data_IF_776792003807
#
_entry.id   IF_776792003807
#
_cell.length_a   1.000
_cell.length_b   1.000
_cell.length_c   1.000
_cell.angle_alpha   90.00
_cell.angle_beta   90.00
_cell.angle_gamma   90.00
#
_symmetry.space_group_name_H-M   'P 1'
#
loop_
_entity.id
_entity.type
_entity.pdbx_description
1 polymer ?
#
# COMPACT_ATOMS: atom_id res chain seq x y z
N UNK A 1 -50.96 -18.33 16.97
CA UNK A 1 -50.21 -17.41 17.09
C UNK A 1 -50.62 -15.80 17.05
N UNK A 2 -50.06 -15.41 18.29
CA UNK A 2 -50.54 -13.69 18.23
C UNK A 2 -50.40 -12.80 17.76
N UNK A 3 -50.52 -12.06 16.87
CA UNK A 3 -49.80 -10.72 15.96
C UNK A 3 -50.71 -9.31 16.50
N UNK A 4 -49.65 -8.43 16.97
CA UNK A 4 -49.44 -7.29 17.46
C UNK A 4 -49.76 -5.96 16.82
N UNK A 5 -50.46 -5.35 15.90
CA UNK A 5 -50.51 -4.30 15.23
C UNK A 5 -50.87 -3.30 15.43
N UNK A 6 -49.64 -2.16 15.49
CA UNK A 6 -50.12 -0.96 15.66
C UNK A 6 -50.09 -0.10 14.14
N UNK A 7 -51.60 0.25 14.16
CA UNK A 7 -51.94 1.12 13.00
C UNK A 7 -52.45 2.63 13.36
N UNK A 8 -51.94 3.34 12.45
CA UNK A 8 -52.19 5.38 12.65
C UNK A 8 -53.66 5.23 11.91
N UNK A 9 -54.20 4.15 11.08
CA UNK A 9 -55.94 4.35 10.28
C UNK A 9 -56.97 3.22 11.47
N UNK A 10 -57.57 4.18 11.80
CA UNK A 10 -58.74 3.59 13.02
C UNK A 10 -59.56 2.27 12.24
N UNK A 11 -60.25 2.79 11.49
CA UNK A 11 -61.09 1.43 10.83
C UNK A 11 -59.95 0.48 10.28
N UNK A 12 -58.83 0.76 10.31
CA UNK A 12 -58.26 -1.07 10.11
C UNK A 12 -57.95 -1.84 11.22
N UNK A 13 -57.94 -0.83 12.41
CA UNK A 13 -58.49 -1.79 13.89
C UNK A 13 -59.52 -2.52 14.01
N UNK A 14 -60.86 -2.27 13.12
CA UNK A 14 -62.01 -2.86 12.63
C UNK A 14 -62.04 -4.48 13.24
N UNK A 15 -61.07 -4.84 11.80
CA UNK A 15 -61.33 -6.29 11.53
C UNK A 15 -60.26 -6.82 12.55
N UNK A 16 -59.94 -6.23 13.76
CA UNK A 16 -59.04 -7.14 14.69
C UNK A 16 -59.95 -7.50 15.32
N UNK A 17 -59.51 -8.93 16.18
CA UNK A 17 -60.04 -9.54 17.29
C UNK A 17 -60.22 -8.75 18.32
N UNK A 18 -59.49 -7.94 19.20
CA UNK A 18 -59.38 -7.03 20.13
C UNK A 18 -58.75 -5.71 19.57
N UNK A 19 -59.29 -4.44 19.81
CA UNK A 19 -58.40 -3.31 20.11
C UNK A 19 -58.10 -2.48 21.14
N UNK A 20 -56.66 -2.27 21.00
CA UNK A 20 -56.62 -1.48 22.50
C UNK A 20 -56.21 0.42 21.46
N UNK A 21 -57.24 1.05 22.06
CA UNK A 21 -56.42 2.28 22.00
C UNK A 21 -55.71 3.25 23.12
N UNK A 22 -55.00 3.59 23.04
CA UNK A 22 -53.95 4.41 23.33
C UNK A 22 -53.58 6.47 23.39
N UNK A 23 -53.96 6.97 24.45
CA UNK A 23 -53.25 7.65 24.09
C UNK A 23 -52.13 8.36 25.63
N UNK A 24 -50.97 9.29 25.33
CA UNK A 24 -50.14 9.35 26.03
C UNK A 24 -49.70 8.70 27.30
N UNK A 25 -49.31 7.44 26.18
CA UNK A 25 -48.54 6.33 27.34
C UNK A 25 -49.98 5.72 28.35
N UNK A 26 -51.02 5.78 28.37
CA UNK A 26 -52.07 4.58 28.84
C UNK A 26 -53.31 4.45 27.49
N UNK A 27 -53.38 3.29 28.43
CA UNK A 27 -54.30 2.78 27.60
C UNK A 27 -55.64 3.26 28.12
N UNK A 28 -57.01 3.73 26.81
CA UNK A 28 -58.16 4.19 26.98
C UNK A 28 -58.85 3.09 27.11
N UNK A 29 -58.89 2.41 26.45
CA UNK A 29 -59.84 0.87 26.13
C UNK A 29 -59.09 -0.38 25.54
N UNK A 30 -59.55 -1.45 25.82
CA UNK A 30 -59.10 -2.89 25.48
C UNK A 30 -60.38 -3.40 25.47
N UNK A 31 -60.86 -3.79 24.03
CA UNK A 31 -62.12 -4.78 23.98
C UNK A 31 -62.05 -5.15 22.35
N UNK A 32 -62.76 -6.04 22.03
CA UNK A 32 -63.74 -6.24 20.80
C UNK A 32 -63.95 -5.08 19.83
N UNK A 33 -63.76 -4.90 18.67
CA UNK A 33 -64.26 -3.28 18.25
C UNK A 33 -66.20 -3.21 18.08
N UNK A 34 -66.39 -4.46 17.91
CA UNK A 34 -68.06 -4.05 17.94
C UNK A 34 -68.56 -3.64 19.30
N UNK A 35 -68.12 -4.56 20.55
CA UNK A 35 -68.31 -4.27 21.93
C UNK A 35 -67.65 -3.20 22.35
N UNK A 36 -66.99 -2.14 21.28
CA UNK A 36 -66.01 -0.77 21.96
C UNK A 36 -67.66 -0.12 21.09
N UNK A 37 -67.97 -0.20 20.06
CA UNK A 37 -68.90 0.66 19.41
C UNK A 37 -69.77 1.13 20.38
N UNK A 38 -70.76 -0.40 20.80
CA UNK A 38 -71.90 -0.51 21.71
C UNK A 38 -71.75 0.06 22.73
N UNK A 39 -70.73 0.00 23.60
CA UNK A 39 -70.52 0.39 24.55
C UNK A 39 -71.01 1.66 24.38
N UNK A 40 -70.55 2.72 23.66
CA UNK A 40 -70.50 4.37 23.63
C UNK A 40 -71.61 4.91 22.70
N UNK A 41 -72.08 3.79 22.49
CA UNK A 41 -73.75 4.65 21.24
C UNK A 41 -72.94 4.93 19.68
N UNK A 42 -71.73 4.90 19.70
CA UNK A 42 -71.15 5.53 18.40
C UNK A 42 -71.32 4.41 17.08
N UNK A 43 -71.10 5.06 16.09
CA UNK A 43 -71.66 4.42 14.75
C UNK A 43 -69.95 3.92 14.27
N UNK A 44 -68.94 4.97 15.00
CA UNK A 44 -67.63 4.80 14.11
C UNK A 44 -66.70 4.74 15.14
N UNK A 45 -65.65 3.73 14.99
CA UNK A 45 -64.17 3.55 16.21
C UNK A 45 -63.38 5.24 16.34
N UNK A 46 -63.56 6.33 15.27
CA UNK A 46 -62.79 7.42 15.44
C UNK A 46 -63.71 8.36 16.52
N UNK A 47 -65.06 8.28 16.94
CA UNK A 47 -65.87 9.07 17.71
C UNK A 47 -65.98 8.18 19.18
N UNK A 48 -65.91 7.35 19.02
CA UNK A 48 -65.20 5.86 20.67
C UNK A 48 -64.42 6.96 21.13
N UNK A 49 -63.23 6.77 19.58
CA UNK A 49 -61.71 7.29 20.53
C UNK A 49 -61.47 9.33 21.11
N UNK A 50 -62.58 9.46 20.07
CA UNK A 50 -62.43 11.11 20.17
C UNK A 50 -63.10 10.95 21.64
N UNK A 51 -64.29 10.33 22.20
CA UNK A 51 -64.62 10.77 23.77
C UNK A 51 -63.85 10.14 24.36
N UNK A 52 -63.49 9.48 24.38
CA UNK A 52 -62.39 8.76 25.16
C UNK A 52 -61.48 9.44 25.79
N UNK A 53 -60.98 10.23 24.02
CA UNK A 53 -59.74 10.88 25.16
C UNK A 53 -59.88 12.38 25.12
N UNK A 54 -61.55 13.24 25.37
CA UNK A 54 -61.85 14.18 26.12
C UNK A 54 -62.41 13.77 27.48
N UNK A 55 -63.14 12.74 27.71
CA UNK A 55 -62.80 12.15 28.87
C UNK A 55 -61.42 12.10 29.56
N UNK A 56 -60.22 11.74 29.30
CA UNK A 56 -58.81 11.49 30.07
C UNK A 56 -58.72 13.00 29.96
N UNK A 57 -59.10 13.92 28.67
CA UNK A 57 -58.64 15.50 29.17
C UNK A 57 -59.27 15.69 30.30
N UNK A 58 -60.56 15.90 30.57
CA UNK A 58 -61.60 16.34 31.02
C UNK A 58 -61.27 15.84 33.00
N UNK A 59 -60.64 14.26 32.95
CA UNK A 59 -60.10 13.73 34.27
C UNK A 59 -58.86 14.35 34.19
N UNK A 60 -58.27 14.43 33.56
CA UNK A 60 -56.28 15.17 33.77
C UNK A 60 -56.43 16.81 34.24
N UNK A 61 -58.18 17.45 33.62
CA UNK A 61 -58.22 18.53 34.07
C UNK A 61 -58.62 18.86 35.47
N UNK A 62 -60.22 17.89 35.81
CA UNK A 62 -60.02 18.07 36.89
C UNK A 62 -59.10 17.08 37.91
N UNK A 63 -58.27 16.64 38.21
CA UNK A 63 -57.31 16.20 38.79
C UNK A 63 -56.03 17.58 38.69
N UNK A 64 -56.02 18.33 37.96
CA UNK A 64 -55.18 19.87 38.15
C UNK A 64 -56.32 20.37 39.31
N UNK A 65 -57.41 20.67 39.01
CA UNK A 65 -58.38 21.73 39.62
C UNK A 65 -58.53 20.51 41.28
N UNK A 66 -58.74 19.90 41.43
CA UNK A 66 -58.81 19.82 42.80
C UNK A 66 -57.70 19.30 43.30
N UNK A 67 -56.32 19.22 42.84
CA UNK A 67 -55.24 19.62 43.18
C UNK A 67 -54.95 20.94 43.22
N UNK A 68 -55.51 21.59 43.18
CA UNK A 68 -55.57 22.91 42.64
C UNK A 68 -56.19 23.58 44.39
N UNK A 69 -57.66 23.36 44.32
CA UNK A 69 -58.11 23.33 45.62
C UNK A 69 -57.67 22.93 46.85
N UNK A 70 -57.47 21.57 46.75
CA UNK A 70 -56.83 20.61 48.02
C UNK A 70 -55.86 21.49 48.64
N UNK A 71 -54.64 21.70 47.52
CA UNK A 71 -53.45 21.52 47.91
C UNK A 71 -53.28 22.81 49.20
N UNK A 72 -54.30 23.68 49.37
CA UNK A 72 -53.97 24.58 50.88
C UNK A 72 -54.59 23.76 52.39
N UNK A 73 -54.96 23.08 52.58
CA UNK A 73 -55.33 22.15 53.60
C UNK A 73 -54.70 20.66 53.39
N UNK A 74 -53.46 20.84 54.13
CA UNK A 74 -52.94 19.39 54.88
C UNK A 74 -52.11 18.50 53.79
N UNK A 75 -51.00 18.77 53.84
CA UNK A 75 -49.49 17.51 53.84
C UNK A 75 -49.90 16.15 54.64
N UNK A 76 -50.65 15.01 53.78
CA UNK A 76 -50.16 14.07 54.10
C UNK A 76 -51.09 12.51 53.34
N UNK A 77 -50.10 11.71 52.68
CA UNK A 77 -50.72 10.24 52.19
C UNK A 77 -51.10 9.78 51.20
N UNK A 78 -50.96 9.39 50.38
CA UNK A 78 -51.05 8.03 49.29
C UNK A 78 -52.62 8.15 48.22
N UNK A 79 -51.98 8.78 47.31
CA UNK A 79 -52.94 8.56 45.93
C UNK A 79 -52.86 7.01 45.59
N UNK A 80 -54.29 6.95 45.98
CA UNK A 80 -54.58 5.17 45.60
C UNK A 80 -54.97 5.46 44.19
N UNK A 81 -54.70 4.32 43.73
CA UNK A 81 -54.98 4.07 42.17
C UNK A 81 -56.79 3.38 41.98
N UNK A 82 -57.22 4.18 40.78
CA UNK A 82 -58.25 4.21 40.66
C UNK A 82 -58.35 2.14 40.00
N UNK A 83 -59.40 1.70 40.50
CA UNK A 83 -59.33 0.01 40.03
C UNK A 83 -60.18 0.31 38.87
N UNK A 84 -59.65 -0.40 37.87
CA UNK A 84 -60.66 -1.16 36.58
C UNK A 84 -60.92 -2.35 37.08
N UNK A 85 -62.17 -2.76 36.79
CA UNK A 85 -63.05 -3.99 36.88
C UNK A 85 -62.47 -5.15 36.90
N UNK A 86 -62.12 -6.09 37.28
CA UNK A 86 -61.66 -7.38 37.59
C UNK A 86 -62.41 -8.47 36.17
N UNK A 87 -62.25 -8.54 35.10
CA UNK A 87 -61.62 -10.28 34.75
C UNK A 87 -60.85 -9.90 34.17
N UNK A 88 -59.38 -10.71 34.76
CA UNK A 88 -58.72 -11.72 34.15
C UNK A 88 -58.46 -12.42 34.85
N UNK A 89 -59.56 -13.46 34.73
CA UNK A 89 -59.54 -15.00 34.35
C UNK A 89 -57.76 -15.37 34.49
N UNK A 90 -57.02 -15.66 35.68
CA UNK A 90 -55.94 -16.49 36.16
C UNK A 90 -55.51 -17.80 34.70
N UNK A 91 -54.98 -16.87 33.33
CA UNK A 91 -54.69 -17.85 32.77
C UNK A 91 -53.10 -18.25 32.82
N UNK A 92 -52.92 -19.25 33.74
CA UNK A 92 -52.06 -20.33 34.22
C UNK A 92 -50.90 -19.97 32.74
N UNK A 93 -49.90 -19.19 33.46
CA UNK A 93 -48.92 -19.03 32.03
C UNK A 93 -48.08 -20.42 32.01
N UNK A 94 -48.57 -21.31 31.06
CA UNK A 94 -47.73 -22.05 30.58
C UNK A 94 -46.53 -21.55 29.94
N UNK A 95 -45.28 -21.76 30.44
CA UNK A 95 -44.31 -20.96 29.73
C UNK A 95 -43.52 -21.62 28.25
N UNK A 96 -44.35 -20.83 27.92
CA UNK A 96 -43.93 -20.67 26.20
C UNK A 96 -42.59 -20.74 26.21
N UNK A 97 -41.95 -21.96 25.62
CA UNK A 97 -40.75 -22.94 25.69
C UNK A 97 -40.00 -22.32 24.54
N UNK A 98 -39.60 -21.14 25.11
CA UNK A 98 -38.54 -19.55 23.75
C UNK A 98 -37.28 -20.75 23.46
N UNK A 99 -37.61 -21.44 22.69
CA UNK A 99 -35.86 -21.96 22.27
C UNK A 99 -35.25 -20.90 21.75
N UNK A 100 -34.10 -20.72 22.96
CA UNK A 100 -32.95 -19.75 22.56
C UNK A 100 -32.08 -20.50 22.03
N UNK A 101 -31.65 -19.89 20.63
CA UNK A 101 -31.28 -20.71 19.69
C UNK A 101 -30.01 -19.54 19.83
N UNK A 102 -28.83 -20.25 20.69
CA UNK A 102 -27.13 -20.22 20.86
C UNK A 102 -26.60 -20.58 19.37
N UNK A 103 -26.89 -19.44 18.26
CA UNK A 103 -26.05 -19.65 17.39
C UNK A 103 -24.20 -19.17 17.84
N UNK A 104 -22.88 -19.95 17.67
CA UNK A 104 -22.24 -19.73 17.81
C UNK A 104 -21.66 -18.46 17.11
N UNK A 105 -20.89 -17.59 18.55
CA UNK A 105 -20.10 -15.76 17.87
C UNK A 105 -19.91 -16.24 16.50
N UNK A 106 -19.12 -17.23 16.06
CA UNK A 106 -17.95 -17.50 14.73
C UNK A 106 -19.35 -17.71 13.03
N UNK A 107 -20.25 -18.44 13.87
CA UNK A 107 -21.00 -18.40 13.11
C UNK A 107 -21.43 -17.48 12.18
N UNK A 108 -22.07 -16.24 13.46
CA UNK A 108 -22.50 -15.44 12.86
C UNK A 108 -21.44 -14.51 12.26
N UNK A 109 -20.23 -14.48 12.49
CA UNK A 109 -19.28 -13.66 12.11
C UNK A 109 -19.02 -13.85 10.77
N UNK A 110 -19.28 -15.48 10.58
CA UNK A 110 -18.95 -15.99 9.06
C UNK A 110 -19.99 -15.71 8.06
N UNK A 111 -20.91 -15.99 8.71
CA UNK A 111 -22.10 -15.53 7.65
C UNK A 111 -22.42 -13.96 7.24
N UNK A 112 -22.30 -12.98 7.91
CA UNK A 112 -21.79 -11.82 8.11
C UNK A 112 -20.90 -11.35 6.98
N UNK A 113 -19.30 -11.89 7.23
CA UNK A 113 -18.12 -11.73 6.17
C UNK A 113 -18.76 -12.07 4.52
N UNK A 114 -19.36 -13.54 4.84
CA UNK A 114 -19.97 -13.77 3.58
C UNK A 114 -21.15 -13.00 2.69
N UNK A 115 -21.95 -12.21 3.87
CA UNK A 115 -22.90 -11.10 3.62
C UNK A 115 -21.77 -10.28 2.74
N UNK A 116 -21.26 -9.96 3.54
CA UNK A 116 -20.60 -8.61 3.00
C UNK A 116 -19.49 -8.89 2.10
N UNK A 117 -19.01 -9.95 0.98
CA UNK A 117 -18.01 -10.57 0.38
C UNK A 117 -19.02 -10.31 -0.81
N UNK A 118 -20.01 -11.20 -0.91
CA UNK A 118 -20.80 -11.44 -1.82
C UNK A 118 -21.44 -9.29 -2.18
N UNK A 119 -21.70 -8.89 -1.35
CA UNK A 119 -22.09 -7.85 -1.45
C UNK A 119 -20.95 -6.84 -2.01
N UNK A 120 -19.65 -6.66 -1.66
CA UNK A 120 -18.66 -6.49 -2.30
C UNK A 120 -18.46 -6.84 -3.96
N UNK A 121 -18.42 -8.05 -4.13
CA UNK A 121 -18.53 -8.47 -4.93
C UNK A 121 -19.23 -8.03 -6.22
N UNK A 122 -20.66 -7.58 -5.51
CA UNK A 122 -21.39 -7.18 -6.57
C UNK A 122 -21.49 -5.94 -7.09
N UNK A 123 -20.47 -5.58 -6.14
CA UNK A 123 -20.26 -3.42 -6.48
C UNK A 123 -19.00 -3.81 -7.37
N UNK A 124 -19.09 -3.80 -8.83
CA UNK A 124 -18.25 -4.39 -10.04
C UNK A 124 -16.78 -2.95 -10.01
N UNK A 125 -17.67 -1.73 -10.14
CA UNK A 125 -17.07 -0.17 -9.69
C UNK A 125 -16.23 -0.17 -8.68
N UNK A 126 -16.89 -0.58 -7.16
CA UNK A 126 -15.92 -0.13 -5.96
C UNK A 126 -14.67 -1.53 -6.38
N UNK A 127 -14.53 -2.46 -6.64
CA UNK A 127 -13.39 -3.58 -6.77
C UNK A 127 -12.62 -3.61 -7.82
N UNK A 128 -13.44 -2.79 -8.72
CA UNK A 128 -11.88 -2.08 -10.01
C UNK A 128 -11.56 -0.75 -9.32
N UNK A 129 -11.89 -0.14 -8.12
CA UNK A 129 -11.03 1.10 -7.43
C UNK A 129 -10.24 0.65 -6.88
N UNK A 130 -10.34 -0.56 -5.76
CA UNK A 130 -9.63 -1.09 -5.08
C UNK A 130 -8.43 -2.24 -5.42
N UNK A 131 -8.85 -2.39 -6.51
CA UNK A 131 -7.77 -3.36 -7.04
C UNK A 131 -7.05 -2.92 -8.32
N UNK A 132 -7.64 -2.77 -9.72
CA UNK A 132 -7.39 -2.06 -10.67
C UNK A 132 -6.72 -0.55 -10.50
N UNK A 133 -6.75 0.02 -9.52
CA UNK A 133 -6.02 1.68 -9.37
C UNK A 133 -4.47 1.23 -8.89
N UNK A 134 -4.68 0.59 -7.74
CA UNK A 134 -3.60 0.39 -7.18
C UNK A 134 -2.70 -0.30 -8.38
N UNK A 135 -2.95 -1.21 -9.24
CA UNK A 135 -1.98 -1.85 -10.38
C UNK A 135 -2.08 -0.99 -11.52
N UNK A 136 -3.13 -0.35 -11.76
CA UNK A 136 -2.61 0.90 -12.61
C UNK A 136 -1.21 2.20 -12.26
N UNK A 137 -1.28 2.23 -10.62
CA UNK A 137 -0.63 3.26 -10.64
C UNK A 137 0.64 2.76 -10.23
N UNK A 138 1.22 1.51 -9.85
CA UNK A 138 2.43 0.45 -9.93
C UNK A 138 2.72 0.49 -11.43
N UNK A 139 1.90 0.37 -12.30
CA UNK A 139 2.29 -0.25 -13.89
C UNK A 139 2.88 1.72 -14.62
N UNK A 140 2.58 3.07 -14.02
CA UNK A 140 2.78 3.89 -14.60
C UNK A 140 4.01 4.48 -13.49
N UNK A 141 4.06 3.76 -12.50
CA UNK A 141 5.50 4.01 -11.88
C UNK A 141 6.46 3.49 -12.35
N UNK A 142 6.36 2.06 -12.85
CA UNK A 142 7.49 1.42 -13.78
C UNK A 142 7.89 1.69 -14.67
N UNK A 143 6.30 2.54 -15.78
CA UNK A 143 7.10 2.98 -17.04
C UNK A 143 7.64 4.68 -16.62
N UNK A 144 7.36 5.04 -16.13
CA UNK A 144 7.87 6.41 -15.80
C UNK A 144 9.24 6.91 -14.66
N UNK A 145 9.52 5.06 -14.65
CA UNK A 145 10.98 5.27 -13.65
C UNK A 145 11.29 5.15 -14.78
N UNK A 146 11.09 3.64 -15.61
CA UNK A 146 11.79 2.97 -16.89
C UNK A 146 12.88 1.95 -16.13
N UNK A 147 13.65 1.26 -17.24
CA UNK A 147 14.52 0.24 -16.73
C UNK A 147 15.74 1.21 -16.87
N UNK A 148 16.97 0.35 -16.72
CA UNK A 148 17.85 0.74 -17.25
C UNK A 148 18.42 1.27 -18.64
N UNK A 149 19.12 2.97 -17.95
CA UNK A 149 19.40 3.68 -18.92
C UNK A 149 19.99 3.08 -20.51
N UNK A 150 19.61 3.27 -21.81
CA UNK A 150 20.29 2.48 -22.78
C UNK A 150 20.16 3.41 -23.68
N UNK A 151 21.07 3.27 -24.63
CA UNK A 151 22.10 4.22 -25.32
C UNK A 151 23.17 5.34 -25.00
N UNK A 152 23.60 5.25 -23.89
CA UNK A 152 24.54 5.80 -23.55
C UNK A 152 26.37 5.67 -24.50
N UNK A 153 26.99 7.14 -24.69
CA UNK A 153 28.25 6.92 -25.05
C UNK A 153 28.64 7.47 -24.50
N UNK A 154 30.07 6.78 -23.86
CA UNK A 154 31.22 7.18 -23.60
C UNK A 154 32.26 7.10 -24.41
N UNK A 155 33.09 8.29 -24.16
CA UNK A 155 34.15 8.96 -24.41
C UNK A 155 35.78 8.50 -24.50
N UNK A 156 36.34 8.03 -24.52
CA UNK A 156 37.25 7.61 -24.49
C UNK A 156 38.45 7.93 -25.17
N UNK A 157 39.52 8.13 -24.42
CA UNK A 157 40.94 8.57 -24.56
C UNK A 157 41.59 7.66 -23.93
N UNK A 158 42.10 6.64 -25.19
CA UNK A 158 43.48 5.59 -24.46
C UNK A 158 44.51 6.06 -25.29
N UNK A 159 45.98 6.60 -24.05
CA UNK A 159 46.78 6.60 -25.10
C UNK A 159 47.54 5.09 -24.83
N UNK A 160 47.33 4.12 -24.41
CA UNK A 160 47.96 3.06 -24.30
C UNK A 160 47.95 2.45 -26.15
N UNK A 161 46.93 2.59 -26.81
CA UNK A 161 46.78 2.12 -27.83
C UNK A 161 47.50 2.54 -28.80
N UNK A 162 48.64 3.77 -28.87
CA UNK A 162 49.27 4.11 -29.41
C UNK A 162 49.10 4.84 -31.20
N UNK A 163 49.12 3.84 -32.11
CA UNK A 163 49.35 4.42 -33.08
C UNK A 163 47.57 3.46 -33.58
N UNK A 164 47.41 2.85 -32.97
CA UNK A 164 45.74 1.89 -33.12
C UNK A 164 44.79 3.04 -32.67
N UNK A 165 43.75 2.64 -33.52
CA UNK A 165 42.35 3.77 -33.62
C UNK A 165 40.96 3.16 -32.44
N UNK A 166 41.31 2.13 -32.01
CA UNK A 166 40.08 1.36 -31.10
C UNK A 166 40.57 -0.13 -30.90
N UNK A 167 40.25 0.10 -29.89
CA UNK A 167 40.70 -1.53 -28.94
C UNK A 167 40.43 -3.10 -29.79
N UNK A 168 38.83 -2.93 -30.86
CA UNK A 168 39.16 -3.84 -31.84
C UNK A 168 40.13 -4.18 -32.47
N UNK A 169 40.64 -3.05 -33.26
CA UNK A 169 41.80 -3.29 -34.12
C UNK A 169 43.22 -3.68 -32.74
N UNK A 170 43.36 -2.84 -31.65
CA UNK A 170 44.39 -3.28 -31.04
C UNK A 170 44.57 -4.69 -30.85
N UNK A 171 43.55 -5.25 -30.55
CA UNK A 171 43.05 -6.55 -30.06
C UNK A 171 43.36 -7.86 -30.55
N UNK A 172 43.59 -7.68 -32.29
CA UNK A 172 43.63 -8.31 -33.48
C UNK A 172 45.40 -8.70 -33.57
N UNK A 173 46.13 -7.11 -32.86
CA UNK A 173 47.50 -7.63 -32.70
C UNK A 173 48.47 -7.44 -31.96
N UNK A 174 47.86 -7.15 -30.34
CA UNK A 174 48.22 -7.19 -29.05
C UNK A 174 47.72 -8.40 -28.45
N UNK A 175 48.20 -8.87 -27.14
CA UNK A 175 47.22 -9.81 -26.28
C UNK A 175 46.56 -8.46 -25.77
N UNK A 176 45.16 -8.88 -24.93
CA UNK A 176 44.23 -7.93 -23.76
C UNK A 176 44.27 -8.69 -22.61
N UNK A 177 45.03 -10.11 -22.33
CA UNK A 177 44.82 -10.17 -21.13
C UNK A 177 46.62 -10.18 -21.10
N UNK A 178 46.45 -10.56 -19.38
CA UNK A 178 47.83 -10.93 -18.73
C UNK A 178 48.62 -12.28 -19.50
N UNK A 179 49.80 -12.17 -19.32
CA UNK A 179 50.28 -13.22 -19.51
C UNK A 179 51.49 -14.02 -18.50
N UNK A 180 51.02 -15.48 -18.12
CA UNK A 180 51.85 -15.73 -17.19
C UNK A 180 52.70 -16.35 -17.94
N UNK A 181 54.26 -16.46 -17.31
CA UNK A 181 55.73 -16.77 -17.99
C UNK A 181 55.69 -18.64 -17.03
N UNK A 182 56.43 -18.93 -17.63
CA UNK A 182 57.10 -20.38 -16.67
C UNK A 182 57.48 -20.07 -15.33
N UNK A 183 58.17 -18.92 -14.98
CA UNK A 183 58.70 -18.38 -14.02
C UNK A 183 57.95 -17.71 -13.58
N UNK A 184 56.64 -18.02 -13.49
CA UNK A 184 55.89 -17.45 -12.51
C UNK A 184 55.49 -15.79 -12.73
N UNK A 185 56.21 -15.46 -13.64
CA UNK A 185 56.51 -13.94 -13.68
C UNK A 185 54.77 -13.50 -14.63
N UNK A 186 54.26 -12.53 -14.20
CA UNK A 186 52.62 -12.26 -14.59
C UNK A 186 52.79 -11.00 -15.72
N UNK A 187 52.96 -10.72 -16.59
CA UNK A 187 52.87 -9.23 -17.41
C UNK A 187 51.43 -8.89 -17.92
N UNK A 188 51.92 -7.98 -17.54
CA UNK A 188 50.06 -7.39 -17.91
C UNK A 188 50.42 -6.55 -19.49
N UNK A 189 49.07 -6.78 -20.27
CA UNK A 189 49.08 -6.42 -21.74
C UNK A 189 47.68 -6.00 -21.78
N UNK A 190 47.67 -4.99 -22.74
CA UNK A 190 46.64 -4.56 -22.96
C UNK A 190 45.17 -4.33 -21.94
N UNK A 191 45.23 -4.38 -20.67
CA UNK A 191 44.13 -4.11 -19.96
C UNK A 191 42.95 -3.04 -19.45
N UNK A 192 43.33 -1.90 -20.86
CA UNK A 192 42.82 -0.64 -21.26
C UNK A 192 41.77 -1.53 -21.97
N UNK A 193 41.95 -2.03 -23.18
CA UNK A 193 41.18 -2.86 -24.09
C UNK A 193 40.37 -3.88 -23.05
N UNK A 194 40.91 -4.75 -22.26
CA UNK A 194 40.13 -5.42 -21.41
C UNK A 194 39.02 -4.87 -20.49
N UNK A 195 39.45 -4.39 -20.28
CA UNK A 195 37.96 -3.09 -19.19
C UNK A 195 37.13 -2.88 -20.45
N UNK A 196 37.29 -1.98 -21.22
CA UNK A 196 37.00 -1.60 -22.47
C UNK A 196 35.50 -2.54 -22.54
N UNK A 197 36.45 -3.59 -23.09
CA UNK A 197 35.18 -4.71 -23.64
C UNK A 197 34.26 -5.35 -22.24
N UNK A 198 34.47 -5.12 -21.20
CA UNK A 198 33.42 -5.12 -20.21
C UNK A 198 32.50 -4.22 -20.21
N UNK A 199 32.45 -3.19 -20.67
CA UNK A 199 31.71 -1.96 -20.58
C UNK A 199 31.02 -2.01 -22.14
N UNK A 200 29.62 -2.52 -21.19
CA UNK A 200 28.10 -2.49 -22.39
C UNK A 200 28.09 -1.18 -23.47
N UNK A 201 28.16 0.14 -22.78
CA UNK A 201 28.11 1.27 -23.20
C UNK A 201 28.86 1.38 -25.10
N UNK A 202 28.41 2.06 -25.92
CA UNK A 202 28.99 2.81 -26.79
C UNK A 202 30.24 3.84 -26.45
N UNK A 203 31.09 3.42 -27.41
CA UNK A 203 32.56 4.10 -27.05
C UNK A 203 32.79 5.28 -28.22
N UNK A 204 33.29 6.02 -28.29
CA UNK A 204 33.21 7.23 -28.81
C UNK A 204 34.78 7.27 -28.37
N UNK A 205 35.80 7.18 -29.37
CA UNK A 205 37.25 7.18 -29.63
C UNK A 205 37.86 8.59 -29.58
N UNK A 206 38.54 9.45 -29.02
CA UNK A 206 39.34 10.83 -29.02
C UNK A 206 40.76 10.89 -28.76
N UNK A 207 41.62 10.99 -29.44
CA UNK A 207 43.08 11.21 -29.10
C UNK A 207 43.38 12.95 -28.28
N UNK A 208 42.53 13.81 -27.81
CA UNK A 208 43.13 14.74 -26.80
C UNK A 208 42.15 14.76 -25.81
N UNK A 209 42.55 15.00 -24.20
CA UNK A 209 41.58 14.39 -23.13
C UNK A 209 40.80 15.90 -23.13
N UNK A 210 41.20 17.30 -23.49
CA UNK A 210 40.07 18.57 -23.66
C UNK A 210 39.01 18.25 -24.53
N UNK A 211 39.29 17.94 -25.86
CA UNK A 211 38.28 17.31 -26.76
C UNK A 211 37.20 16.22 -26.13
N UNK A 212 37.73 15.09 -25.39
CA UNK A 212 36.60 14.41 -24.71
C UNK A 212 35.96 14.95 -23.53
N UNK A 213 36.41 15.56 -22.96
CA UNK A 213 35.42 16.22 -21.57
C UNK A 213 34.72 17.50 -22.23
N UNK A 214 34.99 18.63 -23.87
CA UNK A 214 34.39 19.07 -24.44
C UNK A 214 32.93 18.22 -24.56
N UNK A 215 33.12 17.16 -25.08
CA UNK A 215 31.75 16.41 -25.72
C UNK A 215 31.35 15.61 -24.53
N UNK A 216 31.82 15.83 -23.20
CA UNK A 216 31.21 15.92 -22.62
C UNK A 216 29.92 16.79 -21.40
N UNK A 217 30.80 18.45 -21.83
CA UNK A 217 29.97 18.99 -21.58
C UNK A 217 28.98 19.96 -22.57
N UNK A 218 29.37 19.41 -23.40
CA UNK A 218 28.12 19.30 -24.90
C UNK A 218 27.04 18.00 -24.50
N UNK A 219 27.29 17.69 -23.68
CA UNK A 219 26.06 16.10 -23.39
C UNK A 219 25.98 15.27 -24.61
N UNK A 220 26.99 15.19 -25.40
CA UNK A 220 27.15 14.23 -26.98
C UNK A 220 27.60 12.45 -26.53
N UNK A 221 28.61 12.69 -25.28
CA UNK A 221 28.82 11.93 -24.11
C UNK A 221 28.34 11.84 -22.90
N UNK A 222 28.70 10.82 -22.02
CA UNK A 222 27.89 11.15 -20.91
C UNK A 222 28.45 10.48 -20.05
N UNK A 223 29.84 10.83 -20.29
CA UNK A 223 31.19 10.28 -19.49
C UNK A 223 32.26 9.84 -20.13
N UNK A 224 33.49 10.40 -19.55
CA UNK A 224 34.84 10.01 -20.63
C UNK A 224 35.67 9.35 -19.11
N UNK A 225 36.36 8.20 -20.79
CA UNK A 225 37.59 7.37 -19.68
C UNK A 225 39.31 7.70 -20.42
N UNK A 226 40.16 7.64 -19.13
CA UNK A 226 40.94 8.04 -19.82
C UNK A 226 42.31 7.23 -19.15
N UNK A 227 42.92 6.14 -20.20
CA UNK A 227 43.91 5.71 -19.56
C UNK A 227 45.32 6.47 -20.56
N UNK A 228 46.44 6.25 -19.52
CA UNK A 228 48.02 6.55 -19.55
C UNK A 228 48.27 5.62 -20.94
N UNK A 229 49.52 6.05 -21.13
CA UNK A 229 49.96 5.38 -21.98
C UNK A 229 50.96 4.11 -21.56
N UNK A 230 50.95 4.09 -20.72
CA UNK A 230 51.76 2.54 -20.37
C UNK A 230 50.62 2.02 -18.83
N UNK A 231 49.36 2.21 -18.99
CA UNK A 231 48.60 2.10 -17.82
C UNK A 231 48.78 0.72 -17.41
N UNK A 232 48.94 -0.10 -18.34
CA UNK A 232 49.06 -1.52 -18.05
C UNK A 232 50.43 -2.64 -17.43
N UNK A 233 51.59 -1.83 -17.44
CA UNK A 233 52.64 -1.99 -17.33
C UNK A 233 52.87 -1.33 -15.69
N UNK A 234 52.41 -0.07 -16.14
CA UNK A 234 52.17 0.67 -14.21
C UNK A 234 51.18 -0.20 -13.69
N UNK A 235 50.20 -0.45 -14.07
CA UNK A 235 49.40 -0.94 -12.50
C UNK A 235 50.33 -2.27 -12.33
N UNK A 236 51.05 -3.55 -13.04
CA UNK A 236 51.96 -4.14 -12.82
C UNK A 236 52.35 -3.77 -11.46
N UNK A 237 53.47 -2.74 -12.49
CA UNK A 237 54.60 -2.03 -11.33
C UNK A 237 53.75 -1.89 -9.56
N UNK A 238 52.68 -1.55 -10.04
CA UNK A 238 51.83 -0.66 -8.40
C UNK A 238 51.79 -2.19 -7.92
N UNK A 239 51.54 -2.92 -8.46
CA UNK A 239 50.85 -4.08 -7.73
C UNK A 239 52.26 -4.69 -6.88
N UNK A 240 53.57 -5.25 -7.84
CA UNK A 240 54.83 -5.58 -7.51
C UNK A 240 55.52 -4.88 -6.41
N UNK A 241 55.40 -3.64 -6.74
CA UNK A 241 56.34 -2.86 -5.54
C UNK A 241 55.19 -2.43 -4.58
N UNK A 242 53.68 -2.72 -4.12
CA UNK A 242 52.80 -2.38 -3.30
C UNK A 242 53.25 -1.02 -2.79
N UNK A 243 53.41 -0.85 -1.53
CA UNK A 243 54.21 0.35 -0.74
C UNK A 243 55.46 0.82 -0.68
N UNK A 244 56.23 0.72 -1.79
CA UNK A 244 57.47 1.27 -2.40
C UNK A 244 57.45 1.49 -4.11
N UNK A 245 56.27 1.58 -4.55
CA UNK A 245 55.66 2.25 -5.86
C UNK A 245 56.09 4.25 -5.70
N UNK A 246 56.68 3.95 -6.81
CA UNK A 246 56.87 5.33 -7.75
C UNK A 246 55.67 6.56 -7.54
N UNK A 247 55.36 7.40 -7.61
CA UNK A 247 54.39 8.47 -7.00
C UNK A 247 53.40 9.00 -8.65
N UNK A 248 55.00 8.54 -9.68
CA UNK A 248 54.71 8.33 -10.91
C UNK A 248 53.94 7.03 -11.96
N UNK A 249 54.50 5.78 -11.18
CA UNK A 249 53.51 4.88 -10.93
C UNK A 249 52.12 4.99 -10.41
N UNK A 250 52.32 5.46 -9.60
CA UNK A 250 50.72 5.84 -9.05
C UNK A 250 49.51 6.30 -10.21
N UNK A 251 49.91 7.79 -10.32
CA UNK A 251 49.77 8.63 -11.65
C UNK A 251 49.34 7.45 -12.94
N UNK A 252 50.44 7.33 -13.51
CA UNK A 252 50.26 6.50 -15.03
C UNK A 252 49.27 5.31 -14.50
N UNK A 253 49.22 4.44 -13.43
CA UNK A 253 48.00 3.57 -13.14
C UNK A 253 46.65 3.87 -12.86
N UNK A 254 46.82 5.16 -12.64
CA UNK A 254 45.25 5.53 -12.91
C UNK A 254 44.54 5.54 -14.01
N UNK A 255 43.29 4.85 -13.51
CA UNK A 255 41.87 5.45 -14.81
C UNK A 255 41.29 6.35 -14.08
N UNK A 256 41.89 7.67 -15.46
CA UNK A 256 40.87 8.96 -15.12
C UNK A 256 39.31 8.66 -15.80
N UNK A 257 38.42 8.67 -14.79
CA UNK A 257 37.03 8.73 -14.98
C UNK A 257 36.20 10.20 -14.62
N UNK A 258 35.77 10.42 -15.85
CA UNK A 258 34.75 12.20 -15.31
C UNK A 258 33.42 11.41 -16.10
N UNK A 259 32.71 11.71 -15.16
CA UNK A 259 30.81 11.62 -15.51
C UNK A 259 30.21 13.00 -15.49
N UNK A 260 29.05 12.89 -16.70
CA UNK A 260 28.52 14.25 -16.29
C UNK A 260 27.34 13.70 -15.19
N UNK A 261 27.34 14.12 -14.09
CA UNK A 261 26.64 14.49 -12.55
C UNK A 261 25.54 15.33 -12.56
N UNK A 262 24.67 15.48 -13.89
CA UNK A 262 23.92 16.75 -14.63
C UNK A 262 22.52 15.43 -14.19
N UNK A 263 22.70 14.70 -14.94
CA UNK A 263 21.65 13.40 -14.54
C UNK A 263 22.24 12.47 -13.63
N UNK A 264 22.18 12.46 -11.98
CA UNK A 264 22.46 11.82 -10.82
C UNK A 264 22.03 10.69 -11.29
N UNK A 265 20.94 10.72 -11.48
CA UNK A 265 20.36 8.66 -12.26
C UNK A 265 21.14 8.16 -12.52
N UNK A 266 21.61 8.78 -13.83
CA UNK A 266 22.74 7.57 -15.15
C UNK A 266 23.87 8.53 -14.89
N UNK A 267 24.11 9.51 -13.46
CA UNK A 267 25.64 8.97 -13.04
C UNK A 267 26.05 8.28 -12.24
N UNK A 268 25.21 7.67 -11.30
CA UNK A 268 25.54 6.66 -10.23
C UNK A 268 25.62 5.35 -11.18
N UNK A 269 24.63 5.17 -12.40
CA UNK A 269 24.33 4.56 -12.75
C UNK A 269 25.51 3.69 -13.56
N UNK A 270 26.80 4.70 -14.60
CA UNK A 270 27.32 4.96 -14.67
C UNK A 270 28.89 4.20 -13.90
N UNK A 271 29.03 5.20 -12.80
CA UNK A 271 29.84 4.86 -11.46
C UNK A 271 29.86 3.34 -11.34
N UNK A 272 28.75 3.13 -10.84
CA UNK A 272 28.49 2.07 -10.40
C UNK A 272 28.67 0.43 -11.31
N UNK A 273 28.33 0.71 -12.68
CA UNK A 273 28.71 0.12 -13.85
C UNK A 273 30.53 0.00 -14.20
N UNK A 274 31.12 0.83 -14.04
CA UNK A 274 32.55 1.00 -13.92
C UNK A 274 33.11 0.63 -13.09
N UNK A 275 32.83 0.76 -11.66
CA UNK A 275 33.48 0.18 -10.57
C UNK A 275 33.46 -1.17 -10.84
N UNK A 276 32.08 -1.44 -11.12
CA UNK A 276 31.73 -3.65 -11.22
C UNK A 276 32.61 -4.37 -12.31
N UNK A 277 33.30 -3.46 -13.82
CA UNK A 277 33.05 -3.84 -14.91
C UNK A 277 35.46 -3.72 -14.10
N UNK A 278 35.71 -3.30 -13.26
CA UNK A 278 37.42 -2.55 -12.53
C UNK A 278 37.20 -4.08 -12.04
N UNK A 279 36.22 -4.35 -11.05
CA UNK A 279 36.23 -5.62 -10.31
C UNK A 279 36.61 -6.63 -10.99
N UNK A 280 35.69 -6.89 -12.04
CA UNK A 280 35.44 -7.99 -12.77
C UNK A 280 37.00 -7.94 -13.63
N UNK A 281 37.43 -7.27 -13.95
CA UNK A 281 38.44 -7.02 -14.30
C UNK A 281 39.56 -7.43 -13.44
N UNK A 282 39.88 -7.38 -12.15
CA UNK A 282 40.80 -7.15 -11.07
C UNK A 282 40.66 -8.91 -10.91
N UNK A 283 39.60 -9.28 -11.05
CA UNK A 283 39.72 -10.78 -10.55
C UNK A 283 40.13 -11.40 -11.70
N UNK A 284 39.74 -11.39 -12.97
CA UNK A 284 40.67 -11.99 -14.21
C UNK A 284 42.24 -11.66 -14.54
N UNK A 285 42.54 -10.78 -13.95
CA UNK A 285 43.91 -10.84 -13.96
C UNK A 285 44.70 -11.42 -13.11
N UNK A 286 43.77 -11.81 -11.88
CA UNK A 286 44.20 -12.93 -10.59
C UNK A 286 44.04 -13.92 -11.22
N UNK A 287 43.18 -14.67 -11.79
CA UNK A 287 43.19 -15.59 -12.36
C UNK A 287 44.07 -16.28 -13.34
N UNK A 288 44.45 -15.12 -14.39
CA UNK A 288 44.85 -15.57 -15.36
C UNK A 288 46.57 -15.68 -15.07
N UNK A 289 47.17 -15.02 -14.05
CA UNK A 289 48.27 -15.08 -13.26
C UNK A 289 48.32 -15.93 -12.12
N UNK A 290 47.52 -17.04 -11.92
CA UNK A 290 47.01 -18.19 -10.99
C UNK A 290 47.13 -17.71 -9.97
N UNK A 291 46.80 -16.54 -9.49
CA UNK A 291 46.45 -15.62 -8.21
C UNK A 291 44.97 -16.20 -7.50
N UNK A 292 44.87 -16.31 -6.30
CA UNK A 292 43.37 -16.32 -5.80
C UNK A 292 42.44 -14.96 -6.39
N UNK A 293 41.59 -15.16 -6.58
CA UNK A 293 40.61 -14.21 -7.00
C UNK A 293 40.17 -13.31 -6.04
N UNK A 294 40.31 -13.99 -4.33
CA UNK A 294 39.76 -12.96 -3.13
C UNK A 294 40.57 -12.07 -3.15
N UNK A 295 41.72 -12.31 -3.87
CA UNK A 295 42.82 -10.73 -3.36
C UNK A 295 42.32 -9.74 -4.32
N UNK A 296 41.32 -9.55 -5.47
CA UNK A 296 40.71 -8.24 -6.17
C UNK A 296 39.33 -8.61 -5.84
N UNK A 297 38.57 -9.44 -4.96
CA UNK A 297 37.62 -9.09 -4.24
C UNK A 297 37.28 -7.53 -2.72
N UNK A 298 36.92 -7.28 -2.77
CA UNK A 298 36.20 -6.01 -1.93
C UNK A 298 36.09 -6.84 -0.51
N UNK A 299 37.17 -6.62 0.40
CA UNK A 299 36.96 -7.33 1.92
C UNK A 299 36.26 -7.16 2.52
N UNK A 300 34.90 -7.61 2.26
CA UNK A 300 33.59 -6.96 3.25
C UNK A 300 32.85 -8.67 2.38
N UNK A 301 32.67 -9.01 3.66
CA UNK A 301 31.37 -9.75 3.26
C UNK A 301 30.28 -9.38 3.96
N UNK A 302 28.97 -9.56 3.13
CA UNK A 302 27.97 -8.84 3.63
C UNK A 302 26.79 -10.05 3.84
N UNK A 303 26.38 -10.33 5.27
CA UNK A 303 25.68 -11.03 5.24
C UNK A 303 24.21 -10.43 5.51
N UNK A 304 23.29 -11.08 4.95
CA UNK A 304 21.89 -10.80 4.89
C UNK A 304 20.95 -11.77 5.19
#
# INVERSE_FOLDING_TARGET
MTVVITTHYIEEAKEADVIGLMRGGKLLAERPPQQLMSAFNSSNLEEVFLTLSKKQEEADTDIRSTLADTLLDSIMEQEKEPQVIPHIDTISSEQGNRRKFHTSSSQRMRALLIKNFNRISRHLGGLFFIFGFPVLEVVIFFLAIGGDPKGLKLAVVDEELGNFTSCMQYSFFNPTEPILHKDETCDFHGLSCNYLNRINQSKEYYHDVEKAIESVKKGATVGMLHFHRNFSRQLQLRLDDGKDASNTTIEESELGVHLDMSNRQIGFFLEKNLLQAYLDLAQDVMRACNQSTKLAQVPMQVNR
#
